data_IF_191845972036
#
_entry.id   IF_191845972036
#
_cell.length_a   1.000
_cell.length_b   1.000
_cell.length_c   1.000
_cell.angle_alpha   90.00
_cell.angle_beta   90.00
_cell.angle_gamma   90.00
#
_symmetry.space_group_name_H-M   'P 1'
#
loop_
_entity.id
_entity.type
_entity.pdbx_description
1 polymer ?
#
# COMPACT_ATOMS: atom_id res chain seq x y z
N UNK A 1 -3.51 -14.65 10.39
CA UNK A 1 -2.41 -14.19 10.08
C UNK A 1 -2.45 -13.90 8.39
N UNK A 2 -1.90 -12.79 8.11
CA UNK A 2 -1.67 -12.50 6.85
C UNK A 2 0.22 -12.73 6.75
N UNK A 3 0.66 -12.71 5.27
CA UNK A 3 1.75 -13.28 4.65
C UNK A 3 2.24 -12.94 3.72
N UNK A 4 3.66 -11.69 3.82
CA UNK A 4 4.03 -11.01 3.36
C UNK A 4 5.87 -10.85 3.23
N UNK A 5 6.46 -10.67 2.60
CA UNK A 5 7.88 -10.38 2.41
C UNK A 5 7.77 -8.70 2.09
N UNK A 6 8.03 -7.90 3.55
CA UNK A 6 7.85 -6.88 3.22
C UNK A 6 9.21 -6.26 2.78
N UNK A 7 9.59 -5.44 1.51
CA UNK A 7 11.00 -4.70 1.12
C UNK A 7 12.18 -4.30 2.17
N UNK A 8 12.16 -4.05 3.17
CA UNK A 8 13.43 -4.16 4.10
C UNK A 8 13.54 -5.17 4.65
N UNK A 9 13.01 -6.50 4.42
CA UNK A 9 13.44 -7.45 4.54
C UNK A 9 13.89 -8.14 3.76
N UNK A 10 14.20 -7.72 2.86
CA UNK A 10 14.19 -8.83 1.32
C UNK A 10 16.00 -8.67 1.27
N UNK A 11 16.28 -9.53 1.32
CA UNK A 11 18.05 -10.35 1.15
C UNK A 11 18.30 -10.95 -0.57
N UNK A 12 19.09 -11.02 -0.90
CA UNK A 12 19.90 -11.38 -2.10
C UNK A 12 19.71 -12.82 -2.07
N UNK A 13 19.50 -14.05 -0.92
CA UNK A 13 19.74 -15.25 -0.38
C UNK A 13 17.62 -15.51 -0.38
N UNK A 14 17.27 -14.59 -0.99
CA UNK A 14 14.91 -14.91 -0.23
C UNK A 14 15.27 -16.66 -1.44
N UNK A 15 14.95 -17.54 -0.88
CA UNK A 15 14.28 -18.96 -1.19
C UNK A 15 12.90 -18.85 -2.12
N UNK A 16 12.08 -17.96 -2.81
CA UNK A 16 10.62 -17.72 -3.11
C UNK A 16 10.15 -19.19 -3.36
N UNK A 17 10.61 -20.21 -3.73
CA UNK A 17 9.80 -21.35 -4.11
C UNK A 17 9.25 -21.83 -2.42
N UNK A 18 10.16 -21.77 -1.41
CA UNK A 18 9.62 -21.85 0.05
C UNK A 18 8.02 -21.51 0.48
N UNK A 19 7.92 -20.20 0.11
CA UNK A 19 6.89 -19.47 0.67
C UNK A 19 5.27 -19.50 0.03
N UNK A 20 5.10 -20.53 -1.71
CA UNK A 20 4.08 -20.75 -1.66
C UNK A 20 2.96 -21.27 -1.18
N UNK A 21 3.75 -22.25 -0.18
CA UNK A 21 2.41 -22.32 0.92
C UNK A 21 1.95 -21.83 1.98
N UNK A 22 3.01 -20.71 1.90
CA UNK A 22 2.24 -19.96 2.98
C UNK A 22 1.35 -18.78 1.79
N UNK A 23 1.49 -18.02 1.31
CA UNK A 23 0.88 -17.87 0.25
C UNK A 23 -0.81 -18.81 0.14
N UNK A 24 -0.49 -19.73 -0.25
CA UNK A 24 -1.83 -20.50 -0.29
C UNK A 24 -2.51 -20.21 0.85
N UNK A 25 -2.20 -20.46 1.87
CA UNK A 25 -3.01 -20.41 3.17
C UNK A 25 -3.20 -19.20 3.77
N UNK A 26 -2.71 -17.74 3.34
CA UNK A 26 -2.94 -16.78 4.03
C UNK A 26 -4.37 -15.80 3.15
N UNK A 27 -5.47 -15.54 4.14
CA UNK A 27 -6.38 -14.99 3.41
C UNK A 27 -6.15 -13.40 2.53
N UNK A 28 -4.95 -13.07 3.14
CA UNK A 28 -4.75 -11.33 2.17
C UNK A 28 -2.92 -11.77 1.98
N UNK A 29 -2.81 -10.93 1.01
CA UNK A 29 -0.86 -11.07 0.47
C UNK A 29 -0.94 -9.95 1.05
N UNK A 30 0.52 -9.59 2.52
CA UNK A 30 0.94 -8.52 2.40
C UNK A 30 1.69 -8.40 3.68
N UNK A 31 2.27 -7.24 4.00
CA UNK A 31 2.94 -6.53 3.48
C UNK A 31 4.12 -6.57 2.00
N UNK A 32 3.84 -6.31 0.61
CA UNK A 32 4.59 -7.27 -0.39
C UNK A 32 4.86 -5.63 -1.02
N UNK A 33 5.76 -5.39 -1.72
CA UNK A 33 6.16 -4.06 -2.40
C UNK A 33 7.49 -3.60 -2.78
N UNK A 34 8.21 -2.50 -2.89
CA UNK A 34 9.32 -1.91 -3.30
C UNK A 34 9.31 -0.46 -2.70
N UNK A 35 10.74 -0.45 -1.64
CA UNK A 35 11.05 0.59 -1.76
C UNK A 35 12.79 1.07 -1.88
N UNK A 36 12.66 2.41 -2.59
CA UNK A 36 13.98 2.83 -3.05
C UNK A 36 14.30 4.37 -2.25
N UNK A 37 13.70 4.42 -1.32
CA UNK A 37 13.63 6.09 -0.54
C UNK A 37 14.57 5.26 0.87
N UNK A 38 13.90 4.40 1.58
CA UNK A 38 14.37 4.04 2.49
C UNK A 38 15.44 3.10 3.34
N UNK A 39 15.58 1.94 2.09
CA UNK A 39 16.31 0.81 1.80
C UNK A 39 17.65 1.70 0.83
N UNK A 40 18.65 1.86 1.82
CA UNK A 40 20.00 2.29 1.49
C UNK A 40 20.65 1.52 0.61
N UNK A 41 20.20 -0.27 0.58
CA UNK A 41 21.18 -1.11 -0.29
C UNK A 41 20.45 -1.56 -1.56
N UNK A 42 20.96 -0.61 -2.45
CA UNK A 42 20.56 -0.70 -3.72
C UNK A 42 20.83 -1.87 -4.15
N UNK A 43 21.88 -2.52 -4.22
CA UNK A 43 22.26 -4.02 -4.65
C UNK A 43 20.87 -4.99 -4.28
N UNK A 44 19.86 -4.57 -3.34
CA UNK A 44 18.78 -5.33 -2.89
C UNK A 44 17.47 -5.04 -3.85
N UNK A 45 17.40 -3.79 -4.87
CA UNK A 45 16.56 -3.28 -5.45
C UNK A 45 16.01 -4.16 -6.52
N UNK A 46 16.71 -5.08 -7.42
CA UNK A 46 16.27 -6.08 -7.98
C UNK A 46 15.92 -7.23 -7.35
N UNK A 47 16.35 -7.67 -6.04
CA UNK A 47 15.66 -8.95 -5.40
C UNK A 47 14.33 -8.56 -5.03
N UNK A 48 14.20 -6.85 -4.76
CA UNK A 48 12.78 -6.90 -4.30
C UNK A 48 11.76 -6.65 -5.29
N UNK A 49 12.17 -6.47 -6.43
CA UNK A 49 10.82 -6.46 -7.92
C UNK A 49 10.71 -8.28 -8.08
N UNK A 50 11.97 -8.98 -8.03
CA UNK A 50 11.35 -10.39 -8.25
C UNK A 50 10.65 -11.01 -6.95
N UNK A 51 11.18 -10.75 -6.17
CA UNK A 51 10.04 -11.10 -4.22
C UNK A 51 8.79 -10.91 -4.77
N UNK A 52 8.30 -9.71 -5.46
CA UNK A 52 7.53 -9.03 -5.60
C UNK A 52 6.44 -9.34 -6.44
N UNK A 53 7.44 -9.43 -8.07
CA UNK A 53 6.49 -10.59 -9.12
C UNK A 53 6.44 -12.00 -8.57
N UNK A 54 7.10 -12.82 -8.01
CA UNK A 54 7.25 -13.99 -7.31
C UNK A 54 6.01 -14.08 -6.73
N UNK A 55 5.25 -12.70 -5.91
CA UNK A 55 3.90 -12.65 -4.91
C UNK A 55 2.67 -12.65 -5.85
N UNK A 56 3.03 -12.45 -7.38
CA UNK A 56 1.83 -12.63 -8.47
C UNK A 56 1.18 -13.98 -8.78
N UNK A 57 1.94 -14.71 -8.28
CA UNK A 57 1.34 -16.53 -8.29
C UNK A 57 0.32 -16.36 -8.00
N UNK A 58 -0.17 -15.47 -6.84
CA UNK A 58 -1.23 -15.19 -6.29
C UNK A 58 -2.61 -15.23 -6.95
N UNK A 59 -2.31 -14.19 -8.07
CA UNK A 59 -3.79 -14.57 -9.01
C UNK A 59 -4.66 -16.15 -9.09
N UNK A 60 -3.93 -16.73 -9.54
CA UNK A 60 -4.50 -18.22 -9.04
C UNK A 60 -5.05 -18.89 -8.17
N UNK A 61 -5.39 -17.63 -6.76
CA UNK A 61 -5.51 -18.24 -5.35
C UNK A 61 -7.19 -16.82 -5.34
N UNK A 62 -6.70 -15.98 -6.29
CA UNK A 62 -8.11 -14.77 -6.13
C UNK A 62 -7.81 -13.90 -4.49
N UNK A 63 -6.42 -13.51 -4.53
CA UNK A 63 -6.62 -12.94 -3.17
C UNK A 63 -6.11 -11.58 -3.11
N UNK A 64 -6.49 -10.56 -2.47
CA UNK A 64 -6.20 -9.42 -2.12
C UNK A 64 -4.71 -9.06 -1.82
N UNK A 65 -4.07 -8.04 -2.10
CA UNK A 65 -2.67 -7.73 -1.75
C UNK A 65 -2.37 -6.30 -1.30
N UNK A 66 -1.95 -6.42 0.02
CA UNK A 66 -1.14 -5.05 0.26
C UNK A 66 0.33 -4.77 0.05
N UNK A 67 -0.25 -3.79 -0.80
CA UNK A 67 1.59 -3.46 -1.30
C UNK A 67 1.99 -2.05 -1.15
N UNK A 68 3.27 -2.27 -0.10
CA UNK A 68 4.25 -0.80 0.12
C UNK A 68 4.59 -0.78 -1.26
N UNK A 69 4.85 0.69 -1.49
CA UNK A 69 5.49 1.81 -2.28
C UNK A 69 5.97 2.83 -2.05
N UNK A 70 7.31 3.02 -1.64
CA UNK A 70 7.94 4.36 -1.36
C UNK A 70 9.46 4.71 -2.60
N UNK A 71 9.37 5.40 -3.03
CA UNK A 71 10.83 6.04 -4.35
C UNK A 71 10.53 5.39 -5.66
N UNK A 72 9.26 4.88 -6.04
CA UNK A 72 8.58 3.62 -6.67
C UNK A 72 7.93 3.65 -7.44
N UNK A 73 7.05 4.47 -7.22
CA UNK A 73 5.46 4.60 -7.16
C UNK A 73 5.19 4.17 -9.30
N UNK A 74 5.68 4.90 -9.45
CA UNK A 74 5.39 4.39 -10.68
C UNK A 74 5.30 3.28 -11.81
N UNK A 75 6.95 2.61 -11.08
CA UNK A 75 7.48 1.25 -11.17
C UNK A 75 6.47 0.23 -10.79
N UNK A 76 5.93 0.62 -10.03
CA UNK A 76 4.89 -0.76 -8.70
C UNK A 76 3.53 -0.37 -10.12
N UNK A 77 3.07 0.70 -9.81
CA UNK A 77 1.86 0.89 -11.10
C UNK A 77 2.18 0.34 -12.28
N UNK A 78 3.74 0.16 -12.71
CA UNK A 78 3.34 -0.52 -14.12
C UNK A 78 3.33 -1.72 -14.02
N UNK A 79 3.96 -2.67 -12.71
CA UNK A 79 4.04 -3.89 -12.86
C UNK A 79 2.63 -4.66 -12.10
N UNK A 80 1.75 -3.73 -11.33
CA UNK A 80 0.73 -4.10 -11.10
C UNK A 80 -0.09 -4.40 -12.82
N UNK A 81 0.02 -2.95 -13.16
CA UNK A 81 -0.83 -3.34 -14.34
C UNK A 81 -0.26 -4.64 -15.27
N UNK A 82 0.80 -4.25 -15.73
CA UNK A 82 1.48 -5.61 -16.20
C UNK A 82 1.37 -6.94 -16.04
N UNK A 83 0.62 -7.43 -14.47
CA UNK A 83 0.56 -8.39 -14.49
C UNK A 83 -1.32 -8.41 -13.88
N UNK A 84 -1.64 -7.63 -14.73
CA UNK A 84 -3.47 -7.42 -14.37
C UNK A 84 -3.84 -7.88 -12.64
N UNK A 85 -3.16 -7.54 -11.58
CA UNK A 85 -3.63 -7.53 -10.31
C UNK A 85 -4.55 -6.25 -10.12
N UNK A 86 -4.56 -5.16 -10.25
CA UNK A 86 -4.93 -4.50 -10.09
C UNK A 86 -6.40 -4.11 -8.78
N UNK A 87 -7.19 -5.44 -9.92
CA UNK A 87 -8.76 -5.41 -8.64
C UNK A 87 -8.31 -5.77 -7.45
N UNK A 88 -7.02 -6.69 -7.56
CA UNK A 88 -7.06 -7.02 -5.98
C UNK A 88 -5.64 -6.30 -5.20
N UNK A 89 -5.04 -5.35 -5.33
CA UNK A 89 -4.12 -4.73 -5.42
C UNK A 89 -4.96 -3.66 -4.46
N UNK A 90 -4.69 -3.22 -3.29
CA UNK A 90 -4.51 -2.01 -2.25
C UNK A 90 -3.20 -1.45 -2.05
N UNK A 91 -2.94 -0.59 -2.57
CA UNK A 91 -1.85 0.31 -2.43
C UNK A 91 -1.72 1.28 -0.65
N UNK A 92 -1.24 0.62 -0.04
CA UNK A 92 -0.94 1.48 1.35
C UNK A 92 -0.20 2.70 0.96
N UNK A 93 -0.57 3.64 2.19
CA UNK A 93 -0.58 4.62 1.89
C UNK A 93 0.39 5.67 0.91
N UNK A 94 -0.11 5.52 -0.24
CA UNK A 94 0.24 5.95 -1.60
C UNK A 94 0.55 7.43 -1.59
N UNK A 95 2.23 7.70 -1.68
CA UNK A 95 3.10 9.10 -1.12
C UNK A 95 3.54 9.56 -2.68
N UNK A 96 3.08 8.76 -3.81
CA UNK A 96 3.81 9.66 -4.93
C UNK A 96 3.12 10.93 -5.24
N UNK A 97 3.26 11.16 -6.86
CA UNK A 97 2.58 11.91 -6.85
C UNK A 97 1.48 12.23 -7.86
N UNK A 98 0.27 12.69 -8.04
CA UNK A 98 -1.07 12.81 -8.62
C UNK A 98 -1.07 12.46 -10.15
N UNK A 99 0.20 12.99 -11.10
CA UNK A 99 0.06 12.98 -12.17
C UNK A 99 0.65 11.07 -12.64
N UNK A 100 1.37 10.56 -11.65
CA UNK A 100 1.84 9.46 -12.09
C UNK A 100 0.22 8.19 -11.55
N UNK A 101 -0.10 9.22 -10.56
CA UNK A 101 -1.41 7.84 -10.22
C UNK A 101 -2.85 8.73 -11.19
N UNK A 102 -2.67 9.53 -11.99
CA UNK A 102 -4.07 10.13 -13.38
C UNK A 102 -3.46 9.29 -14.34
N UNK A 103 -2.27 9.19 -14.60
CA UNK A 103 -1.27 8.36 -15.97
C UNK A 103 -2.05 7.23 -15.87
N UNK A 104 -1.70 6.59 -15.01
CA UNK A 104 -1.61 4.34 -14.81
C UNK A 104 -3.60 4.66 -14.01
N UNK A 105 -4.61 5.40 -14.08
CA UNK A 105 -5.70 4.82 -13.87
C UNK A 105 -6.09 3.29 -12.97
N UNK A 106 -5.22 3.30 -12.49
CA UNK A 106 -5.30 1.85 -11.78
C UNK A 106 -6.66 1.90 -11.01
N UNK A 107 -7.18 0.15 -11.00
CA UNK A 107 -8.44 0.12 -10.82
C UNK A 107 -7.89 -0.58 -8.97
N UNK A 108 -6.80 0.03 -8.54
CA UNK A 108 -6.35 -0.62 -7.14
C UNK A 108 -7.19 -0.08 -5.92
N UNK A 109 -7.49 -0.03 -5.11
CA UNK A 109 -7.92 -0.11 -3.90
C UNK A 109 -6.29 0.94 -3.27
N UNK A 110 -6.92 2.06 -2.40
CA UNK A 110 -5.72 2.73 -1.51
C UNK A 110 -6.35 3.27 0.08
N UNK A 111 -5.06 3.21 0.83
CA UNK A 111 -5.69 3.63 1.91
C UNK A 111 -5.06 4.90 2.32
N UNK A 112 -6.65 5.70 3.00
CA UNK A 112 -5.80 6.75 3.65
C UNK A 112 -5.61 6.82 4.85
N UNK A 113 -4.18 7.24 5.46
CA UNK A 113 -3.72 7.26 6.72
C UNK A 113 -3.76 8.26 7.58
N UNK A 114 -3.12 8.32 8.71
CA UNK A 114 -3.04 9.15 9.60
C UNK A 114 -2.66 10.26 9.63
N UNK A 115 -1.64 10.60 8.48
CA UNK A 115 -0.97 11.79 7.79
C UNK A 115 -2.26 12.82 7.38
N UNK A 116 -3.07 12.14 6.78
CA UNK A 116 -4.41 13.29 6.49
C UNK A 116 -4.69 14.52 7.71
N UNK A 117 -4.52 14.23 8.59
CA UNK A 117 -4.72 15.40 9.73
C UNK A 117 -3.97 16.20 9.27
N UNK A 118 -2.39 16.46 8.87
CA UNK A 118 -1.31 16.70 9.11
C UNK A 118 -0.63 17.28 7.30
N UNK A 119 -0.92 16.49 6.47
CA UNK A 119 0.37 16.31 5.22
C UNK A 119 -0.99 17.19 4.06
N UNK A 120 -0.43 18.06 3.86
CA UNK A 120 -1.65 18.64 2.29
C UNK A 120 -1.20 17.48 1.43
N UNK A 121 0.18 17.10 0.99
CA UNK A 121 -0.04 16.29 0.25
C UNK A 121 -0.87 14.76 -0.44
N UNK A 122 -0.88 14.16 0.73
CA UNK A 122 -1.17 13.27 1.43
C UNK A 122 -2.93 13.71 1.11
N UNK A 123 -3.73 14.91 1.55
CA UNK A 123 -5.39 15.37 1.43
C UNK A 123 -5.49 15.71 -0.19
N UNK A 124 -4.37 16.30 -1.03
CA UNK A 124 -4.29 16.05 -2.61
C UNK A 124 -4.48 15.10 -3.08
N UNK A 125 -3.97 13.58 -2.38
CA UNK A 125 -3.84 12.86 -3.40
C UNK A 125 -5.21 12.39 -3.03
N UNK A 126 -5.80 12.28 -2.01
CA UNK A 126 -6.92 11.88 -1.39
C UNK A 126 -7.90 12.42 -2.37
N UNK A 127 -7.79 12.85 -3.20
CA UNK A 127 -8.84 13.69 -3.71
C UNK A 127 -9.24 13.51 -4.71
N UNK A 128 -7.92 12.55 -5.80
CA UNK A 128 -8.08 12.10 -7.12
C UNK A 128 -8.12 10.79 -7.17
N UNK A 129 -8.55 9.96 -5.94
CA UNK A 129 -8.95 8.70 -5.94
C UNK A 129 -10.51 8.71 -5.67
N UNK A 130 -11.17 7.57 -6.60
CA UNK A 130 -12.76 7.36 -6.37
C UNK A 130 -13.33 6.58 -4.73
N UNK A 131 -14.00 6.87 -4.27
CA UNK A 131 -14.51 7.48 -2.81
C UNK A 131 -14.84 5.50 -2.42
N UNK A 132 -14.91 4.59 -3.78
CA UNK A 132 -15.10 3.59 -3.87
C UNK A 132 -13.62 2.89 -3.84
N UNK A 133 -12.96 3.28 -3.95
CA UNK A 133 -11.55 2.83 -4.07
C UNK A 133 -11.04 3.28 -2.93
N UNK A 134 -10.81 4.24 -2.31
CA UNK A 134 -10.99 4.70 -0.35
C UNK A 134 -11.08 3.22 0.65
N UNK A 135 -10.03 3.11 1.36
CA UNK A 135 -9.73 2.62 2.65
C UNK A 135 -9.31 3.58 3.44
N UNK A 136 -9.40 2.93 4.72
CA UNK A 136 -9.00 3.68 6.02
C UNK A 136 -7.83 2.92 6.63
N UNK A 137 -6.86 3.04 6.79
CA UNK A 137 -5.69 2.38 7.78
C UNK A 137 -4.97 3.44 8.89
N UNK A 138 -4.78 2.85 10.35
CA UNK A 138 -3.38 3.20 11.19
C UNK A 138 -1.99 3.77 10.76
N UNK A 139 -1.70 2.35 10.19
CA UNK A 139 0.00 1.89 10.32
C UNK A 139 0.65 2.31 11.55
N UNK A 140 -0.14 1.93 12.43
CA UNK A 140 0.14 2.10 14.12
C UNK A 140 1.03 0.71 14.42
N UNK A 141 1.71 1.46 15.41
CA UNK A 141 1.91 2.91 16.41
C UNK A 141 2.59 3.64 15.67
N UNK A 142 2.93 3.44 14.97
CA UNK A 142 4.91 4.33 14.86
C UNK A 142 4.27 5.66 13.67
N UNK A 143 3.64 5.28 12.83
CA UNK A 143 2.74 6.08 11.83
C UNK A 143 2.16 7.73 11.89
N UNK A 144 2.13 7.54 12.96
CA UNK A 144 1.32 9.16 13.87
C UNK A 144 2.56 9.42 14.54
N UNK A 145 3.68 8.61 15.21
CA UNK A 145 4.82 9.28 15.70
C UNK A 145 5.62 9.89 14.43
N UNK A 146 6.21 9.19 13.36
CA UNK A 146 6.61 9.82 12.49
C UNK A 146 5.97 10.98 11.85
N UNK A 147 5.13 11.44 11.92
CA UNK A 147 3.70 12.43 11.58
C UNK A 147 3.66 13.94 12.84
N UNK A 148 3.36 13.38 14.14
CA UNK A 148 3.55 14.21 14.79
C UNK A 148 4.16 14.10 16.17
N UNK A 149 4.96 13.22 16.00
CA UNK A 149 5.70 12.93 17.09
C UNK A 149 4.93 11.85 18.46
N UNK A 150 3.67 11.47 18.50
CA UNK A 150 3.04 10.69 19.28
C UNK A 150 2.98 9.39 18.68
N UNK A 151 3.03 8.33 19.64
CA UNK A 151 2.42 7.02 18.93
C UNK A 151 1.22 6.71 18.84
N UNK A 152 0.74 6.41 17.19
CA UNK A 152 -1.03 6.05 17.26
C UNK A 152 -1.09 5.27 17.56
N UNK A 153 -2.63 5.17 18.49
CA UNK A 153 -3.48 3.87 18.74
C UNK A 153 -4.30 3.37 17.51
N UNK A 154 -5.26 1.95 17.77
CA UNK A 154 -5.94 1.86 16.65
C UNK A 154 -7.18 2.34 16.50
N UNK A 155 -7.53 3.07 17.53
CA UNK A 155 -8.95 3.82 17.34
C UNK A 155 -8.21 5.39 16.95
N UNK A 156 -7.34 5.90 16.25
CA UNK A 156 -7.36 6.44 15.45
C UNK A 156 -7.59 6.27 13.91
N UNK A 157 -7.97 5.34 13.64
CA UNK A 157 -9.01 4.65 12.77
C UNK A 157 -9.88 5.93 12.15
N UNK A 158 -10.95 6.49 13.54
CA UNK A 158 -11.91 6.97 13.10
C UNK A 158 -11.81 8.58 13.04
N UNK A 159 -10.00 9.22 13.31
CA UNK A 159 -9.90 10.99 12.98
C UNK A 159 -9.63 10.17 11.39
N UNK A 160 -8.83 9.44 10.70
CA UNK A 160 -8.50 9.15 9.13
C UNK A 160 -10.18 8.99 8.71
N UNK A 161 -11.23 8.41 9.38
CA UNK A 161 -12.34 8.15 8.45
C UNK A 161 -12.95 9.91 8.23
N UNK A 162 -12.70 10.49 9.44
CA UNK A 162 -13.35 11.85 9.36
C UNK A 162 -12.47 12.70 8.15
N UNK A 163 -11.09 12.74 8.40
CA UNK A 163 -11.03 13.25 7.41
C UNK A 163 -11.11 12.59 6.27
N UNK A 164 -11.16 11.89 5.93
CA UNK A 164 -11.35 11.00 4.96
C UNK A 164 -12.63 11.84 4.43
N UNK A 165 -13.92 12.09 5.17
CA UNK A 165 -15.37 12.37 5.30
C UNK A 165 -14.87 13.91 4.42
N UNK A 166 -14.11 14.72 5.22
CA UNK A 166 -13.93 16.24 5.67
C UNK A 166 -12.93 16.65 3.96
N UNK A 167 -12.48 15.77 3.27
CA UNK A 167 -11.52 15.86 2.34
C UNK A 167 -12.63 15.90 1.11
N UNK A 168 -13.14 14.81 1.28
CA UNK A 168 -14.08 14.52 -0.09
C UNK A 168 -15.58 15.16 -0.04
N UNK A 169 -15.78 16.06 1.43
CA UNK A 169 -17.38 16.19 1.37
C UNK A 169 -18.59 15.09 1.58
N UNK A 170 -18.19 14.21 2.18
CA UNK A 170 -19.05 13.43 2.47
C UNK A 170 -19.77 13.17 3.93
N UNK A 171 -20.30 12.51 3.95
CA UNK A 171 -21.06 11.88 5.44
C UNK A 171 -20.50 10.60 5.42
N UNK A 172 -20.43 10.19 6.71
CA UNK A 172 -19.75 8.62 6.98
C UNK A 172 -20.80 7.72 6.56
N UNK A 173 -22.03 7.67 6.32
CA UNK A 173 -22.39 6.90 5.99
C UNK A 173 -22.26 6.24 4.38
N UNK A 174 -21.51 7.66 3.73
CA UNK A 174 -21.62 7.22 2.11
C UNK A 174 -19.84 6.48 2.27
N UNK A 175 -19.06 6.20 2.80
CA UNK A 175 -17.69 5.75 3.26
C UNK A 175 -18.42 4.19 3.29
N UNK A 176 -19.56 3.53 3.85
CA UNK A 176 -19.86 2.25 4.23
C UNK A 176 -20.17 1.17 2.55
#
# INVERSE_FOLDING_TARGET
PIFGIHPWRVKNNIELDKFEDYIKKSPLIGEIGLDFHWVEEKYTYSYQIKVFESSYSVQKYNKYINVHTKGCEELILNLIKKYNVSPQTIIHWYSGDKDTLKINRCKCYFTGSVDLGYIKHSKDIIKEIPVNKLLAETDGPTALQWVNGVYGMPDEIKNVYENICTINKLDIEELN
#
